data_IF_724859616084
#
_entry.id   IF_724859616084
#
_cell.length_a   1.000
_cell.length_b   1.000
_cell.length_c   1.000
_cell.angle_alpha   90.00
_cell.angle_beta   90.00
_cell.angle_gamma   90.00
#
_symmetry.space_group_name_H-M   'P 1'
#
loop_
_entity.id
_entity.type
_entity.pdbx_description
1 polymer ?
#
# COMPACT_ATOMS: atom_id res chain seq x y z
N UNK A 1 -5.16 3.81 -14.85
CA UNK A 1 -6.62 4.37 -13.47
C UNK A 1 -6.40 5.57 -13.51
N UNK A 2 -7.52 7.03 -13.89
CA UNK A 2 -7.09 7.97 -13.79
C UNK A 2 -7.47 8.95 -12.29
N UNK A 3 -6.86 9.82 -11.58
CA UNK A 3 -7.90 10.35 -10.80
C UNK A 3 -9.18 9.88 -9.88
N UNK A 4 -9.82 9.98 -10.98
CA UNK A 4 -11.45 10.20 -11.11
C UNK A 4 -11.98 8.74 -11.13
N UNK A 5 -11.38 7.97 -11.41
CA UNK A 5 -11.49 6.21 -11.56
C UNK A 5 -11.74 5.48 -10.73
N UNK A 6 -11.19 5.95 -9.28
CA UNK A 6 -10.06 5.56 -7.72
C UNK A 6 -11.98 6.26 -7.11
N UNK A 7 -12.65 4.93 -6.35
CA UNK A 7 -13.26 5.44 -5.88
C UNK A 7 -13.78 6.31 -3.99
N UNK A 8 -14.12 7.07 -3.88
CA UNK A 8 -14.31 8.25 -2.96
C UNK A 8 -15.36 8.02 -2.13
N UNK A 9 -15.06 7.96 -0.58
CA UNK A 9 -16.36 8.05 0.50
C UNK A 9 -16.05 9.10 1.47
N UNK A 10 -17.01 9.94 2.00
CA UNK A 10 -16.96 10.89 3.11
C UNK A 10 -17.97 10.81 3.99
N UNK A 11 -17.24 10.79 5.01
CA UNK A 11 -18.60 10.24 6.26
C UNK A 11 -17.27 11.08 7.33
N UNK A 12 -18.28 11.90 8.47
CA UNK A 12 -18.05 12.35 9.59
C UNK A 12 -16.46 13.14 9.96
N UNK A 13 -16.11 13.85 8.75
CA UNK A 13 -14.91 14.60 8.58
C UNK A 13 -13.48 13.30 8.25
N UNK A 14 -14.13 12.07 7.87
CA UNK A 14 -12.87 11.46 7.25
C UNK A 14 -13.14 11.15 5.37
N UNK A 15 -12.33 11.62 5.04
CA UNK A 15 -12.52 11.43 3.53
C UNK A 15 -11.36 9.82 2.89
N UNK A 16 -11.77 9.47 2.43
CA UNK A 16 -11.26 8.10 1.93
C UNK A 16 -11.25 7.66 0.53
N UNK A 17 -9.79 7.41 -0.04
CA UNK A 17 -9.90 6.97 -1.75
C UNK A 17 -9.77 5.66 -1.43
N UNK A 18 -10.55 4.77 -1.77
CA UNK A 18 -10.25 3.51 -2.17
C UNK A 18 -9.67 2.83 -3.26
N UNK A 19 -8.44 2.85 -3.29
CA UNK A 19 -7.48 2.28 -3.83
C UNK A 19 -7.75 1.11 -4.34
N UNK A 20 -7.24 -0.17 -3.49
CA UNK A 20 -8.04 -1.14 -3.39
C UNK A 20 -8.69 -1.88 -2.07
N UNK A 21 -9.52 -2.56 -2.39
CA UNK A 21 -10.03 -3.17 -0.48
C UNK A 21 -11.84 -2.27 -0.46
N UNK A 22 -11.57 -2.20 0.73
CA UNK A 22 -13.21 -1.24 0.86
C UNK A 22 -13.54 -0.55 2.29
N UNK A 23 -13.91 0.67 2.04
CA UNK A 23 -14.01 1.70 3.49
C UNK A 23 -15.30 2.29 3.06
N UNK A 24 -15.92 3.05 4.48
CA UNK A 24 -16.99 3.70 4.51
C UNK A 24 -18.02 3.08 3.57
N UNK A 25 -18.25 1.70 3.38
CA UNK A 25 -19.18 0.61 2.54
C UNK A 25 -19.00 1.20 1.28
N UNK A 26 -17.49 1.66 0.69
CA UNK A 26 -17.16 1.97 -0.76
C UNK A 26 -16.52 0.99 -1.29
N UNK A 27 -16.67 0.48 -2.02
CA UNK A 27 -15.59 -0.74 -2.29
C UNK A 27 -14.64 -0.68 -4.04
N UNK A 28 -13.44 -0.74 -3.67
CA UNK A 28 -12.52 -0.48 -5.06
C UNK A 28 -13.27 -1.38 -6.14
N UNK A 29 -13.39 -0.96 -7.64
CA UNK A 29 -13.14 -1.69 -9.10
C UNK A 29 -12.40 -2.70 -9.17
N UNK A 30 -10.83 -2.61 -8.35
CA UNK A 30 -9.78 -3.05 -8.21
C UNK A 30 -9.15 -4.78 -8.25
N UNK A 31 -9.34 -5.58 -8.94
CA UNK A 31 -9.30 -6.70 -8.49
C UNK A 31 -7.95 -7.08 -7.96
N UNK A 32 -7.30 -7.69 -6.69
CA UNK A 32 -6.22 -8.32 -6.40
C UNK A 32 -6.70 -9.49 -6.61
N UNK A 33 -4.96 -10.03 -6.93
CA UNK A 33 -4.99 -11.16 -6.87
C UNK A 33 -4.69 -12.00 -5.16
N UNK A 34 -3.90 -11.37 -4.87
CA UNK A 34 -3.36 -11.75 -3.63
C UNK A 34 -5.12 -10.73 -2.42
N UNK A 35 -5.55 -11.13 -1.19
CA UNK A 35 -6.68 -10.35 -0.89
C UNK A 35 -5.82 -8.78 -0.17
N UNK A 36 -5.90 -7.31 -0.59
CA UNK A 36 -4.99 -6.77 -0.25
C UNK A 36 -6.03 -5.30 -0.18
N UNK A 37 -6.13 -4.14 0.81
CA UNK A 37 -6.82 -3.12 1.23
C UNK A 37 -5.63 -2.26 1.04
N UNK A 38 -5.93 -0.91 0.00
CA UNK A 38 -4.64 0.02 0.07
C UNK A 38 -5.84 1.45 -0.16
N UNK A 39 -5.54 2.38 0.85
CA UNK A 39 -6.52 2.93 1.27
C UNK A 39 -5.89 4.18 1.92
N UNK A 40 -6.21 5.46 0.89
CA UNK A 40 -5.64 6.32 1.49
C UNK A 40 -6.53 7.60 2.04
N UNK A 41 -6.47 7.82 3.18
CA UNK A 41 -7.26 8.57 4.02
C UNK A 41 -6.81 10.09 4.36
N UNK A 42 -8.44 10.70 4.42
CA UNK A 42 -7.44 12.08 5.10
C UNK A 42 -8.56 12.47 6.07
N UNK A 43 -8.36 12.78 7.51
CA UNK A 43 -9.09 12.86 8.59
C UNK A 43 -8.70 14.73 8.82
N UNK A 44 -9.75 15.20 9.04
CA UNK A 44 -10.47 16.34 9.31
C UNK A 44 -10.20 16.95 11.04
N UNK A 45 -9.71 18.13 11.18
CA UNK A 45 -9.34 18.13 12.46
C UNK A 45 -10.73 17.42 13.38
N UNK A 46 -10.32 16.83 14.72
CA UNK A 46 -11.08 16.20 15.42
C UNK A 46 -11.94 14.84 15.26
N UNK A 47 -11.58 14.48 14.28
CA UNK A 47 -12.28 13.32 13.04
C UNK A 47 -10.98 12.12 14.21
N UNK A 48 -12.37 11.05 14.25
CA UNK A 48 -12.07 9.74 14.71
C UNK A 48 -12.04 8.70 13.83
N UNK A 49 -11.64 7.60 13.34
CA UNK A 49 -11.68 6.68 12.22
C UNK A 49 -11.53 5.66 12.86
N UNK A 50 -12.50 4.70 12.44
CA UNK A 50 -12.42 3.15 12.90
C UNK A 50 -12.30 2.24 11.47
N UNK A 51 -11.54 1.85 10.92
CA UNK A 51 -11.19 0.84 9.59
C UNK A 51 -10.88 -0.52 10.26
N UNK A 52 -11.78 -1.57 10.06
CA UNK A 52 -11.90 -3.18 10.01
C UNK A 52 -10.74 -3.48 9.35
N UNK A 53 -9.59 -4.49 9.57
CA UNK A 53 -8.94 -5.39 8.63
C UNK A 53 -8.67 -6.86 9.46
N UNK A 54 -9.22 -7.60 8.42
CA UNK A 54 -8.96 -9.18 8.95
C UNK A 54 -7.80 -9.20 10.05
N UNK A 55 -8.42 -10.42 11.00
CA UNK A 55 -7.23 -10.99 11.85
C UNK A 55 -5.84 -11.12 11.08
N UNK A 56 -6.40 -11.83 9.97
CA UNK A 56 -4.93 -12.97 9.49
C UNK A 56 -4.47 -12.25 8.81
N UNK A 57 -4.21 -10.56 8.17
CA UNK A 57 -3.91 -9.84 7.51
C UNK A 57 -2.45 -9.04 8.32
N UNK A 58 -1.47 -9.15 7.46
CA UNK A 58 -0.70 -7.77 7.62
C UNK A 58 -1.39 -6.49 7.18
N UNK A 59 -0.45 -5.94 8.22
CA UNK A 59 -1.14 -4.16 7.87
C UNK A 59 0.11 -3.14 8.21
N UNK A 60 0.09 -2.23 7.51
CA UNK A 60 1.01 -0.94 8.06
C UNK A 60 0.54 0.41 7.42
N UNK A 61 0.57 1.59 8.46
CA UNK A 61 0.23 2.44 8.45
C UNK A 61 1.56 3.67 7.67
N UNK A 62 1.09 4.31 6.40
CA UNK A 62 2.39 5.18 6.62
C UNK A 62 1.77 6.58 6.49
N UNK A 63 2.51 7.91 7.23
CA UNK A 63 1.62 8.77 7.36
C UNK A 63 2.24 9.93 6.02
N UNK A 64 1.66 10.52 5.56
CA UNK A 64 1.73 11.39 4.80
C UNK A 64 2.23 12.65 4.47
N UNK A 65 0.71 13.43 5.77
CA UNK A 65 1.25 14.62 6.37
C UNK A 65 0.52 14.52 7.19
N UNK A 66 0.80 15.85 8.33
CA UNK A 66 -0.11 16.30 9.59
C UNK A 66 0.89 14.95 10.77
N UNK A 67 -0.23 14.66 12.00
CA UNK A 67 0.04 14.01 12.38
C UNK A 67 -1.34 13.42 13.76
N UNK A 68 -1.35 12.00 14.03
CA UNK A 68 -2.53 11.57 14.38
C UNK A 68 -1.95 10.46 16.08
N UNK A 69 -2.70 10.36 16.40
CA UNK A 69 -2.81 8.93 17.24
C UNK A 69 -2.91 7.49 16.86
N UNK A 70 -2.51 6.70 16.65
CA UNK A 70 -2.71 5.48 16.25
C UNK A 70 -3.23 4.01 16.80
N UNK A 71 -4.04 3.21 17.06
CA UNK A 71 -4.26 2.36 17.65
C UNK A 71 -4.50 2.16 19.18
N UNK A 72 -3.98 3.28 20.06
CA UNK A 72 -4.48 3.48 21.32
C UNK A 72 -4.50 5.37 21.69
N UNK A 73 -5.59 5.72 22.01
CA UNK A 73 -6.04 7.03 22.47
C UNK A 73 -4.33 7.69 23.12
N UNK A 74 -4.13 6.64 24.25
CA UNK A 74 -3.14 7.19 25.49
C UNK A 74 -1.54 7.46 24.52
N UNK A 75 -1.71 6.54 23.63
CA UNK A 75 -0.29 6.92 22.56
C UNK A 75 0.00 8.21 21.93
N UNK A 76 1.54 8.40 22.00
CA UNK A 76 1.85 9.50 21.66
C UNK A 76 1.35 9.98 19.90
N UNK A 77 0.92 11.26 19.59
CA UNK A 77 1.19 11.27 18.19
C UNK A 77 1.96 10.88 17.35
N UNK A 78 1.86 10.36 16.16
CA UNK A 78 2.70 10.00 15.46
C UNK A 78 2.69 11.08 14.02
N UNK A 79 4.15 11.70 13.35
CA UNK A 79 4.02 12.76 12.58
C UNK A 79 4.22 12.18 10.74
N UNK A 80 4.13 13.00 10.22
CA UNK A 80 4.35 12.40 8.75
C UNK A 80 5.92 11.93 8.56
N UNK A 81 5.73 10.54 7.81
CA UNK A 81 6.87 10.11 7.14
C UNK A 81 7.57 8.83 7.56
N UNK A 82 6.50 8.43 8.83
CA UNK A 82 6.84 7.38 9.70
C UNK A 82 5.90 5.98 9.02
N UNK A 83 6.70 4.93 9.06
CA UNK A 83 5.61 3.76 9.07
C UNK A 83 5.51 2.81 10.20
N UNK A 84 4.14 2.95 10.69
CA UNK A 84 3.49 2.09 11.86
C UNK A 84 3.10 0.60 11.26
N UNK A 85 3.73 -0.31 12.06
CA UNK A 85 3.75 -1.44 11.78
C UNK A 85 2.61 -1.63 12.68
N UNK A 86 1.68 -2.35 12.49
CA UNK A 86 0.32 -2.69 13.08
C UNK A 86 0.56 -4.22 13.45
N UNK A 87 -0.05 -4.10 14.93
CA UNK A 87 0.05 -6.00 15.66
C UNK A 87 -1.46 -6.10 15.53
N UNK A 88 -1.75 -7.54 16.20
CA UNK A 88 -2.57 -7.83 16.38
C UNK A 88 -3.82 -7.30 16.49
N UNK A 89 -5.19 -7.18 15.87
CA UNK A 89 -6.05 -6.88 16.44
C UNK A 89 -7.27 -7.47 14.90
N UNK A 90 -8.51 -6.72 15.18
CA UNK A 90 -9.24 -6.66 13.91
C UNK A 90 -9.59 -5.12 12.99
N UNK A 91 -9.01 -4.27 13.28
CA UNK A 91 -8.55 -3.08 12.92
C UNK A 91 -8.09 -1.85 13.31
N UNK A 92 -8.03 -0.75 12.95
CA UNK A 92 -7.14 0.54 13.24
C UNK A 92 -8.03 1.59 13.54
N UNK A 93 -7.95 2.40 14.99
CA UNK A 93 -8.43 3.11 15.48
C UNK A 93 -7.61 4.31 15.45
N UNK A 94 -7.64 5.82 14.65
CA UNK A 94 -6.85 6.36 14.73
C UNK A 94 -7.93 8.11 14.83
N UNK A 95 -7.17 9.03 15.51
CA UNK A 95 -7.57 10.45 15.89
C UNK A 95 -6.80 11.21 15.48
N UNK A 96 -7.55 12.14 15.24
CA UNK A 96 -6.62 13.75 14.41
C UNK A 96 -7.01 14.49 15.55
N UNK A 97 -6.07 14.72 16.36
CA UNK A 97 -6.21 15.36 17.80
C UNK A 97 -5.57 17.14 17.35
N UNK A 98 -5.21 17.05 16.56
CA UNK A 98 -4.22 18.41 15.75
C UNK A 98 -5.36 19.60 15.26
N UNK A 99 -4.63 20.23 15.15
CA UNK A 99 -5.37 21.39 14.51
C UNK A 99 -5.60 21.56 12.70
N UNK A 100 -4.66 21.01 12.23
CA UNK A 100 -4.36 21.05 10.92
C UNK A 100 -5.21 19.44 10.27
N UNK A 101 -4.89 18.72 9.19
CA UNK A 101 -5.79 17.69 8.78
C UNK A 101 -4.47 16.74 8.50
N UNK A 102 -5.29 15.56 9.14
CA UNK A 102 -3.77 14.04 8.94
C UNK A 102 -4.52 13.34 7.58
N UNK A 103 -3.49 12.94 6.83
CA UNK A 103 -3.40 12.81 6.06
C UNK A 103 -2.18 11.31 6.01
N UNK A 104 -2.84 10.26 5.52
CA UNK A 104 -2.17 8.79 5.65
C UNK A 104 -2.75 7.79 4.66
N UNK A 105 -2.04 6.78 4.25
CA UNK A 105 -2.34 5.38 3.55
C UNK A 105 -2.06 4.13 4.78
N UNK A 106 -3.07 3.42 4.63
CA UNK A 106 -3.62 2.31 5.16
C UNK A 106 -3.40 1.04 4.43
N UNK A 107 -1.92 -0.05 4.28
CA UNK A 107 -2.23 -0.93 3.14
C UNK A 107 -2.21 -2.05 4.08
N UNK A 108 -2.93 -3.02 3.73
CA UNK A 108 -2.96 -4.61 4.13
C UNK A 108 -3.00 -5.86 3.33
N UNK A 109 -2.99 -6.95 3.73
CA UNK A 109 -3.12 -7.79 3.09
C UNK A 109 -2.83 -9.23 3.44
N UNK A 110 -3.37 -9.92 2.90
CA UNK A 110 -3.18 -12.34 2.76
C UNK A 110 -2.25 -12.19 2.93
N UNK A 111 -1.22 -12.90 4.20
CA UNK A 111 0.39 -13.38 3.83
C UNK A 111 0.08 -14.50 3.09
N UNK A 112 0.88 -14.60 1.81
CA UNK A 112 1.30 -15.79 0.72
C UNK A 112 1.72 -17.05 1.64
N UNK A 113 2.24 -16.84 2.79
CA UNK A 113 2.74 -17.92 3.85
C UNK A 113 3.66 -18.80 2.71
N UNK A 114 4.38 -18.29 1.61
CA UNK A 114 5.31 -18.86 0.85
C UNK A 114 6.74 -17.90 1.10
N UNK A 115 7.71 -19.34 0.66
CA UNK A 115 9.35 -18.17 0.84
C UNK A 115 9.23 -17.02 0.18
N UNK A 116 10.03 -16.62 0.75
CA UNK A 116 10.43 -14.68 -1.01
C UNK A 116 11.76 -14.76 -0.59
N UNK A 117 12.72 -14.81 -2.18
CA UNK A 117 13.88 -14.34 -2.37
C UNK A 117 14.03 -13.41 -3.49
N UNK A 118 14.70 -12.78 -3.08
CA UNK A 118 14.73 -11.01 -3.95
C UNK A 118 16.03 -10.90 -4.48
N UNK A 119 15.84 -10.74 -5.78
CA UNK A 119 17.21 -10.07 -6.71
C UNK A 119 16.95 -9.30 -7.58
N UNK A 120 17.45 -7.91 -7.43
CA UNK A 120 17.17 -6.71 -7.90
C UNK A 120 15.55 -6.68 -8.02
N UNK A 121 15.34 -6.75 -9.36
CA UNK A 121 13.91 -6.50 -9.93
C UNK A 121 13.22 -7.63 -9.77
N UNK A 122 13.49 -8.81 -9.68
CA UNK A 122 12.92 -10.08 -9.73
C UNK A 122 12.56 -10.72 -7.96
N UNK A 123 11.31 -10.94 -7.94
CA UNK A 123 10.87 -11.89 -7.00
C UNK A 123 10.40 -12.87 -7.47
N UNK A 124 10.86 -14.24 -6.51
CA UNK A 124 10.51 -15.59 -6.81
C UNK A 124 10.22 -16.43 -4.98
N UNK A 125 10.29 -17.38 -5.26
CA UNK A 125 10.22 -18.20 -4.23
C UNK A 125 11.29 -19.08 -3.94
N UNK A 126 12.35 -19.37 -4.72
CA UNK A 126 13.65 -20.13 -4.63
C UNK A 126 14.53 -19.16 -5.58
N UNK A 127 16.09 -19.43 -5.00
CA UNK A 127 17.35 -19.30 -5.41
C UNK A 127 17.35 -19.59 -7.24
N UNK A 128 16.91 -20.79 -7.37
CA UNK A 128 17.14 -21.26 -8.64
C UNK A 128 16.22 -21.00 -9.67
N UNK A 129 15.12 -20.33 -8.83
CA UNK A 129 13.78 -19.90 -9.86
C UNK A 129 14.71 -18.51 -10.42
N UNK A 130 15.15 -17.53 -9.14
CA UNK A 130 16.47 -16.29 -9.41
C UNK A 130 17.41 -16.71 -10.30
N UNK A 131 17.85 -17.64 -10.35
CA UNK A 131 19.01 -18.04 -11.44
C UNK A 131 18.33 -18.05 -12.54
N UNK A 132 17.17 -18.98 -12.46
CA UNK A 132 16.43 -18.97 -13.85
C UNK A 132 16.25 -17.30 -14.76
N UNK A 133 15.47 -17.19 -13.76
CA UNK A 133 14.76 -15.26 -14.08
C UNK A 133 16.08 -14.28 -14.93
N UNK A 134 17.18 -14.39 -14.37
CA UNK A 134 18.12 -13.74 -14.32
C UNK A 134 18.55 -14.36 -15.90
N UNK A 135 19.04 -15.76 -16.26
CA UNK A 135 19.36 -16.25 -17.60
C UNK A 135 17.98 -15.96 -18.62
N UNK A 136 16.97 -15.86 -18.35
CA UNK A 136 16.00 -16.05 -18.91
C UNK A 136 15.83 -14.23 -19.51
N UNK A 137 16.34 -13.13 -18.79
CA UNK A 137 15.72 -11.88 -19.10
C UNK A 137 17.14 -11.42 -19.95
N UNK A 138 18.58 -12.17 -19.51
CA UNK A 138 19.49 -11.64 -20.55
C UNK A 138 19.63 -12.82 -21.70
N UNK A 139 18.80 -13.53 -21.98
CA UNK A 139 18.85 -14.36 -23.40
C UNK A 139 17.30 -14.07 -24.22
N UNK A 140 16.77 -13.17 -23.50
CA UNK A 140 15.30 -12.37 -24.23
C UNK A 140 14.30 -13.77 -24.13
N UNK A 141 13.99 -14.41 -23.12
CA UNK A 141 13.20 -16.18 -23.87
C UNK A 141 12.24 -15.89 -22.58
N UNK A 142 11.25 -16.60 -22.18
CA UNK A 142 10.16 -17.25 -20.96
C UNK A 142 9.28 -15.91 -20.53
N UNK A 143 9.14 -14.88 -21.59
CA UNK A 143 8.39 -13.53 -21.32
C UNK A 143 9.59 -12.55 -21.45
N UNK A 144 10.13 -12.25 -22.08
CA UNK A 144 11.17 -11.54 -22.13
C UNK A 144 11.81 -10.93 -23.20
N UNK A 145 11.28 -12.14 -24.54
CA UNK A 145 11.25 -11.63 -25.80
C UNK A 145 11.75 -10.02 -26.56
N UNK A 146 10.41 -9.41 -26.10
CA UNK A 146 10.43 -7.98 -26.52
C UNK A 146 11.67 -7.28 -25.91
N UNK A 147 12.05 -7.36 -24.66
CA UNK A 147 13.50 -6.61 -24.11
C UNK A 147 14.87 -6.61 -25.03
N UNK A 148 14.53 -7.70 -26.32
CA UNK A 148 15.83 -7.48 -27.08
C UNK A 148 15.71 -6.63 -27.90
N UNK A 149 14.72 -6.07 -28.43
CA UNK A 149 14.90 -4.55 -29.32
C UNK A 149 13.66 -3.38 -28.66
N UNK A 150 13.17 -4.07 -27.42
CA UNK A 150 12.61 -2.46 -26.90
C UNK A 150 13.61 -1.48 -26.35
N UNK A 151 13.06 -0.15 -26.32
CA UNK A 151 13.78 1.13 -25.85
C UNK A 151 12.53 2.37 -25.51
N UNK A 152 12.71 2.28 -24.71
CA UNK A 152 11.82 3.50 -24.60
C UNK A 152 11.96 4.70 -25.05
N UNK A 153 10.88 6.06 -26.01
CA UNK A 153 11.46 7.12 -26.39
C UNK A 153 11.71 7.86 -25.21
N UNK A 154 10.97 7.50 -23.92
CA UNK A 154 11.00 9.26 -22.80
C UNK A 154 12.13 8.70 -21.74
N UNK A 155 13.39 7.88 -22.46
CA UNK A 155 14.50 7.39 -21.67
C UNK A 155 15.43 8.26 -21.46
N UNK A 156 15.88 9.07 -20.16
CA UNK A 156 16.49 10.23 -20.10
C UNK A 156 17.75 9.14 -20.20
N UNK A 157 18.70 9.81 -20.73
CA UNK A 157 20.11 9.11 -20.57
C UNK A 157 20.12 9.20 -18.70
N UNK A 158 20.92 8.25 -17.75
CA UNK A 158 21.66 8.16 -17.19
C UNK A 158 22.87 7.54 -17.01
N UNK A 159 23.41 9.05 -17.83
CA UNK A 159 24.90 8.78 -17.77
C UNK A 159 25.63 8.76 -16.24
N UNK A 160 26.39 7.84 -16.44
CA UNK A 160 27.09 7.39 -15.00
C UNK A 160 28.74 8.19 -14.78
#
# INVERSE_FOLDING_TARGET
MLSKDIAEAIKDGIKVRVIAGEALGTKSPIYTRTPTMYLDFTLKPGAHLQQPIPISWNAFVYVLEGEGIFGNTKSSPTSAHHVLLLGTGDGLEVWNKSSKPLRFVLIGGEPLGEPVVQFGPFVMNTQEEIDQTIDDFENYVNGFEKARHWRSETGISLDY
#
